data_IF_811053785758
#
_entry.id   IF_811053785758
#
_cell.length_a   1.000
_cell.length_b   1.000
_cell.length_c   1.000
_cell.angle_alpha   90.00
_cell.angle_beta   90.00
_cell.angle_gamma   90.00
#
_symmetry.space_group_name_H-M   'P 1'
#
loop_
_entity.id
_entity.type
_entity.pdbx_description
1 polymer ?
#
# COMPACT_ATOMS: atom_id res chain seq x y z
N UNK A 1 -77.77 -33.49 -0.54
CA UNK A 1 -77.84 -33.07 -2.21
C UNK A 1 -76.57 -33.02 -2.43
N UNK A 2 -75.42 -33.21 -3.15
CA UNK A 2 -76.01 -33.89 -4.77
C UNK A 2 -74.35 -35.13 -4.93
N UNK A 3 -74.54 -35.90 -5.38
CA UNK A 3 -73.14 -36.88 -5.45
C UNK A 3 -72.86 -36.26 -7.48
N UNK A 4 -71.78 -36.54 -7.25
CA UNK A 4 -70.98 -37.30 -8.85
C UNK A 4 -69.46 -37.78 -8.49
N UNK A 5 -68.95 -38.52 -9.55
CA UNK A 5 -68.61 -39.07 -10.80
C UNK A 5 -67.19 -39.02 -10.63
N UNK A 6 -66.84 -40.24 -10.60
CA UNK A 6 -65.22 -40.37 -10.49
C UNK A 6 -64.68 -40.43 -12.27
N UNK A 7 -62.87 -40.93 -12.42
CA UNK A 7 -62.69 -41.42 -12.86
C UNK A 7 -62.46 -41.64 -14.60
N UNK A 8 -61.07 -41.62 -15.54
CA UNK A 8 -59.65 -42.51 -14.91
C UNK A 8 -58.55 -41.66 -15.36
N UNK A 9 -57.54 -42.40 -14.48
CA UNK A 9 -56.05 -42.49 -14.89
C UNK A 9 -55.85 -42.81 -16.08
N UNK A 10 -54.03 -42.52 -16.34
CA UNK A 10 -53.35 -43.27 -17.28
C UNK A 10 -51.76 -42.37 -17.81
N UNK A 11 -50.74 -43.73 -17.55
CA UNK A 11 -50.07 -44.21 -16.79
C UNK A 11 -48.04 -43.71 -16.46
N UNK A 12 -47.87 -43.42 -15.81
CA UNK A 12 -46.52 -43.77 -15.49
C UNK A 12 -45.25 -44.22 -16.42
N UNK A 13 -44.55 -43.45 -16.88
CA UNK A 13 -43.91 -43.84 -18.01
C UNK A 13 -42.01 -43.79 -16.84
N UNK A 14 -41.80 -45.39 -16.49
CA UNK A 14 -40.47 -45.71 -15.79
C UNK A 14 -39.33 -44.75 -16.90
N UNK A 15 -38.59 -44.17 -16.80
CA UNK A 15 -37.32 -43.80 -17.18
C UNK A 15 -36.31 -45.14 -16.72
N UNK A 16 -35.64 -45.55 -18.02
CA UNK A 16 -34.40 -45.95 -18.05
C UNK A 16 -33.18 -45.43 -16.85
N UNK A 17 -32.04 -46.03 -16.50
CA UNK A 17 -31.24 -45.47 -16.20
C UNK A 17 -29.89 -44.82 -17.00
N UNK A 18 -29.64 -44.12 -17.12
CA UNK A 18 -29.08 -43.78 -18.26
C UNK A 18 -27.02 -44.03 -17.36
N UNK A 19 -26.25 -44.82 -18.61
CA UNK A 19 -25.08 -45.29 -17.74
C UNK A 19 -24.12 -43.87 -17.83
N UNK A 20 -23.22 -44.25 -16.65
CA UNK A 20 -22.10 -43.46 -16.66
C UNK A 20 -21.21 -43.60 -17.47
N UNK A 21 -20.87 -42.11 -18.01
CA UNK A 21 -19.66 -41.95 -18.92
C UNK A 21 -18.77 -41.96 -18.22
N UNK A 22 -17.67 -43.68 -18.61
CA UNK A 22 -16.21 -43.29 -18.45
C UNK A 22 -15.53 -42.04 -19.10
N UNK A 23 -14.35 -41.26 -18.43
CA UNK A 23 -14.11 -40.19 -18.79
C UNK A 23 -12.68 -40.86 -19.70
N UNK A 24 -12.23 -40.92 -21.08
CA UNK A 24 -11.16 -41.00 -21.80
C UNK A 24 -10.16 -40.60 -21.47
N UNK A 25 -8.82 -41.42 -21.42
CA UNK A 25 -7.71 -41.25 -20.83
C UNK A 25 -6.54 -40.22 -21.38
N UNK A 26 -6.39 -39.06 -20.51
CA UNK A 26 -5.91 -37.79 -21.08
C UNK A 26 -4.47 -38.69 -21.44
N UNK A 27 -3.37 -38.26 -22.62
CA UNK A 27 -2.42 -38.40 -23.25
C UNK A 27 -1.27 -38.55 -22.41
N UNK A 28 -0.61 -38.97 -22.40
CA UNK A 28 0.81 -39.42 -21.84
C UNK A 28 1.96 -38.70 -22.78
N UNK A 29 3.01 -38.61 -21.80
CA UNK A 29 4.37 -37.34 -21.86
C UNK A 29 5.20 -37.65 -22.67
N UNK A 30 5.12 -39.04 -23.80
CA UNK A 30 5.43 -39.39 -24.97
C UNK A 30 5.29 -39.02 -26.26
N UNK A 31 3.69 -38.44 -26.43
CA UNK A 31 3.57 -38.34 -27.98
C UNK A 31 4.04 -36.80 -27.73
N UNK A 32 4.59 -35.81 -27.31
CA UNK A 32 4.92 -34.24 -27.08
C UNK A 32 6.33 -34.40 -28.03
N UNK A 33 6.96 -35.40 -28.49
CA UNK A 33 8.06 -35.24 -28.30
C UNK A 33 8.59 -35.54 -29.77
N UNK A 34 7.19 -35.79 -31.06
CA UNK A 34 7.77 -36.14 -32.55
C UNK A 34 7.26 -35.56 -33.76
N UNK A 35 6.81 -34.14 -33.13
CA UNK A 35 6.96 -33.07 -34.20
C UNK A 35 8.02 -31.90 -34.36
N UNK A 36 9.10 -31.78 -33.72
CA UNK A 36 10.09 -30.90 -33.71
C UNK A 36 11.59 -31.87 -34.56
N UNK A 37 11.63 -32.68 -35.43
CA UNK A 37 12.39 -33.30 -35.92
C UNK A 37 12.71 -33.12 -36.99
N UNK A 38 12.62 -32.33 -38.21
CA UNK A 38 12.64 -32.28 -39.45
C UNK A 38 13.00 -30.96 -40.63
N UNK A 39 14.00 -29.96 -39.70
CA UNK A 39 15.08 -29.35 -40.78
C UNK A 39 16.02 -28.60 -39.96
N UNK A 40 16.82 -29.90 -40.61
CA UNK A 40 18.70 -29.91 -39.81
C UNK A 40 19.55 -30.11 -41.56
N UNK A 41 19.55 -29.90 -42.44
CA UNK A 41 20.08 -29.97 -43.74
C UNK A 41 20.81 -28.69 -44.18
N UNK A 42 21.68 -28.03 -44.54
CA UNK A 42 22.72 -27.77 -45.69
C UNK A 42 22.87 -26.00 -45.68
N UNK A 43 23.46 -25.30 -43.86
CA UNK A 43 24.41 -24.80 -44.36
C UNK A 43 25.45 -24.59 -43.00
N UNK A 44 26.09 -25.71 -43.04
CA UNK A 44 27.32 -25.95 -42.42
C UNK A 44 28.31 -26.80 -43.29
N UNK A 45 28.45 -26.55 -44.22
CA UNK A 45 29.71 -26.67 -45.08
C UNK A 45 30.59 -25.85 -46.59
N UNK A 46 29.73 -24.18 -46.53
CA UNK A 46 30.61 -23.22 -47.32
C UNK A 46 31.35 -22.47 -46.18
N UNK A 47 31.27 -22.55 -44.38
CA UNK A 47 31.95 -21.77 -44.17
C UNK A 47 33.64 -21.55 -44.05
N UNK A 48 34.18 -22.63 -44.10
CA UNK A 48 35.34 -23.49 -43.42
C UNK A 48 36.25 -23.31 -44.49
N UNK A 49 36.15 -22.68 -46.03
CA UNK A 49 37.37 -22.78 -46.98
C UNK A 49 37.64 -21.03 -46.98
N UNK A 50 36.72 -20.04 -46.80
CA UNK A 50 37.12 -18.60 -46.45
C UNK A 50 38.09 -18.34 -45.26
N UNK A 51 38.16 -18.81 -44.84
CA UNK A 51 38.92 -18.45 -43.16
C UNK A 51 40.01 -18.86 -43.48
N UNK A 52 40.94 -19.69 -44.15
CA UNK A 52 42.38 -19.84 -43.97
C UNK A 52 42.97 -19.10 -45.22
N UNK A 53 42.11 -18.88 -46.37
CA UNK A 53 42.85 -17.85 -46.98
C UNK A 53 43.17 -16.36 -46.72
N UNK A 54 42.48 -15.48 -45.85
CA UNK A 54 42.90 -14.82 -45.11
C UNK A 54 43.79 -14.78 -44.47
N UNK A 55 44.35 -15.60 -43.49
CA UNK A 55 45.55 -15.82 -42.66
C UNK A 55 46.76 -15.66 -43.05
N UNK A 56 47.04 -16.64 -44.36
CA UNK A 56 48.38 -16.27 -45.05
C UNK A 56 48.91 -15.30 -45.95
N UNK A 57 47.70 -13.83 -46.10
CA UNK A 57 48.16 -12.77 -46.68
C UNK A 57 48.63 -11.54 -45.63
N UNK A 58 48.22 -11.67 -44.34
CA UNK A 58 48.20 -11.27 -43.08
C UNK A 58 49.90 -11.31 -42.31
N UNK A 59 50.54 -12.63 -42.68
CA UNK A 59 51.91 -12.78 -42.62
C UNK A 59 53.16 -12.34 -42.65
N UNK A 60 52.93 -12.45 -44.14
CA UNK A 60 53.87 -11.87 -45.52
C UNK A 60 54.52 -10.24 -45.05
N UNK A 61 53.78 -9.48 -44.84
CA UNK A 61 53.92 -7.70 -44.87
C UNK A 61 54.70 -7.45 -43.86
N UNK A 62 55.05 -8.69 -42.87
CA UNK A 62 55.39 -7.64 -41.16
C UNK A 62 56.92 -7.97 -41.42
N UNK A 63 57.72 -7.95 -42.20
CA UNK A 63 58.87 -8.09 -42.51
C UNK A 63 59.78 -6.61 -43.03
N UNK A 64 60.37 -5.59 -42.67
CA UNK A 64 61.22 -4.87 -43.37
C UNK A 64 59.87 -3.38 -42.98
N UNK A 65 59.58 -2.79 -41.84
CA UNK A 65 59.68 -1.37 -41.25
C UNK A 65 60.31 -1.67 -39.90
N UNK A 66 61.40 -0.99 -39.71
CA UNK A 66 61.93 -0.77 -38.50
C UNK A 66 61.54 0.92 -38.15
N UNK A 67 60.45 0.92 -37.01
CA UNK A 67 60.08 2.27 -36.57
C UNK A 67 61.59 3.03 -35.75
N UNK A 68 61.32 4.04 -36.54
CA UNK A 68 62.46 5.30 -35.45
C UNK A 68 61.61 5.36 -34.37
N UNK A 69 61.88 4.57 -33.46
CA UNK A 69 61.52 5.50 -31.97
C UNK A 69 61.42 6.70 -31.53
N UNK A 70 60.33 7.08 -31.65
CA UNK A 70 60.30 8.31 -31.21
C UNK A 70 59.42 8.36 -29.83
N UNK A 71 59.66 8.33 -29.15
CA UNK A 71 58.95 8.39 -27.22
C UNK A 71 57.95 9.54 -26.88
N UNK A 72 56.68 8.70 -27.72
CA UNK A 72 55.83 9.50 -27.01
C UNK A 72 55.37 8.92 -25.76
N UNK A 73 55.49 10.24 -24.96
CA UNK A 73 55.65 10.01 -23.58
C UNK A 73 53.91 9.97 -23.43
N UNK A 74 53.34 8.82 -23.01
CA UNK A 74 52.20 8.45 -22.87
C UNK A 74 52.33 9.29 -20.98
N UNK A 75 51.17 10.13 -21.25
CA UNK A 75 51.09 11.38 -20.24
C UNK A 75 49.82 10.81 -19.61
N UNK A 76 50.02 9.67 -18.24
CA UNK A 76 48.91 9.32 -17.25
C UNK A 76 47.71 9.85 -17.59
N UNK A 77 46.24 9.55 -17.61
CA UNK A 77 45.35 9.84 -17.31
C UNK A 77 45.27 10.75 -16.19
N UNK A 78 45.07 11.88 -15.94
CA UNK A 78 45.25 12.90 -14.64
C UNK A 78 43.46 11.80 -14.31
N UNK A 79 43.64 11.66 -13.00
CA UNK A 79 42.79 11.20 -11.72
C UNK A 79 41.50 12.60 -11.82
N UNK A 80 40.70 12.61 -12.74
CA UNK A 80 39.60 13.17 -12.58
C UNK A 80 39.31 13.57 -10.59
N UNK A 81 39.30 14.21 -10.17
CA UNK A 81 38.76 14.01 -8.69
C UNK A 81 37.47 13.67 -8.53
N UNK A 82 37.40 12.12 -8.00
CA UNK A 82 36.18 11.82 -7.80
C UNK A 82 35.41 12.78 -6.45
N UNK A 83 34.34 13.52 -6.80
CA UNK A 83 34.16 14.50 -6.12
C UNK A 83 33.10 13.08 -4.91
N UNK A 84 33.87 13.73 -3.42
CA UNK A 84 32.97 12.32 -2.35
C UNK A 84 31.50 12.85 -2.43
N UNK A 85 30.35 11.24 -2.61
CA UNK A 85 29.41 11.29 -2.16
C UNK A 85 28.78 12.24 -1.84
N UNK A 86 27.75 12.81 -2.25
CA UNK A 86 26.83 13.68 -0.81
C UNK A 86 26.57 13.15 -0.41
N UNK A 87 26.72 14.14 1.49
CA UNK A 87 26.15 13.21 2.40
C UNK A 87 24.23 12.96 2.23
N UNK A 88 23.96 11.73 2.74
CA UNK A 88 23.12 10.99 2.62
C UNK A 88 21.81 12.48 3.52
N UNK A 89 20.81 12.24 2.55
CA UNK A 89 20.11 13.50 3.18
C UNK A 89 18.31 12.47 3.43
N UNK A 90 18.00 12.23 4.51
CA UNK A 90 16.71 12.14 4.70
C UNK A 90 15.49 12.31 4.06
N UNK A 91 15.84 13.88 3.84
CA UNK A 91 14.53 14.45 3.40
C UNK A 91 14.88 14.69 1.75
N UNK A 92 15.78 14.28 0.71
CA UNK A 92 15.80 14.58 -0.44
C UNK A 92 14.44 13.96 -1.21
N UNK A 93 14.05 12.72 -0.76
CA UNK A 93 13.05 11.61 -1.29
C UNK A 93 11.79 11.56 -0.53
N UNK A 94 12.12 12.49 0.70
CA UNK A 94 10.67 12.15 1.50
C UNK A 94 9.29 12.41 0.73
N UNK A 95 8.25 12.25 1.08
CA UNK A 95 7.09 12.40 0.81
C UNK A 95 6.61 13.44 1.19
N UNK A 96 7.04 14.51 2.49
CA UNK A 96 6.15 15.51 2.76
C UNK A 96 7.32 16.19 2.97
N UNK A 97 7.45 17.62 2.95
CA UNK A 97 6.38 18.41 2.88
C UNK A 97 6.17 18.71 1.31
N UNK A 98 6.69 18.50 0.28
CA UNK A 98 6.99 18.88 -1.31
C UNK A 98 6.14 17.93 -1.83
N UNK A 99 5.51 17.26 -1.51
CA UNK A 99 4.66 16.20 -1.95
C UNK A 99 2.93 16.78 -1.05
N UNK A 100 1.70 15.91 -1.47
CA UNK A 100 0.29 16.06 -1.21
C UNK A 100 0.51 14.10 -1.36
N UNK A 101 0.21 13.51 -0.15
CA UNK A 101 -0.54 11.91 -0.17
C UNK A 101 -1.33 12.06 -0.69
N UNK A 102 -2.29 11.18 -1.26
CA UNK A 102 -3.66 10.94 -1.36
C UNK A 102 -3.74 8.69 -1.19
N UNK A 103 -4.39 8.37 -0.44
CA UNK A 103 -4.51 7.21 -0.18
C UNK A 103 -5.89 7.07 0.03
N UNK A 104 -6.08 5.81 -0.55
CA UNK A 104 -7.24 4.58 -0.24
C UNK A 104 -7.20 3.95 1.00
N UNK A 105 -8.20 3.88 1.56
CA UNK A 105 -7.69 3.06 2.77
C UNK A 105 -8.90 1.51 2.91
N UNK A 106 -8.22 0.63 3.87
CA UNK A 106 -9.12 -0.47 3.94
C UNK A 106 -8.61 -1.83 4.39
N UNK A 107 -9.51 -2.70 5.24
CA UNK A 107 -9.00 -3.97 5.64
C UNK A 107 -8.25 -4.58 4.81
N UNK A 108 -6.99 -5.62 5.13
CA UNK A 108 -6.49 -6.35 4.59
C UNK A 108 -7.76 -7.84 4.39
N UNK A 109 -8.03 -8.00 3.22
CA UNK A 109 -8.52 -8.81 2.47
C UNK A 109 -10.19 -8.96 3.33
N UNK A 110 -10.68 -7.87 4.01
CA UNK A 110 -12.19 -8.05 4.62
C UNK A 110 -13.25 -8.77 3.82
N UNK A 111 -12.86 -8.87 2.20
CA UNK A 111 -13.78 -9.15 1.24
C UNK A 111 -15.13 -8.56 1.56
N UNK A 112 -15.10 -7.38 2.31
CA UNK A 112 -16.31 -5.87 2.15
C UNK A 112 -15.94 -5.03 1.83
N UNK A 113 -16.34 -5.09 0.97
CA UNK A 113 -16.59 -3.24 0.05
C UNK A 113 -16.30 -1.87 0.78
N UNK A 114 -17.51 -1.68 1.96
CA UNK A 114 -17.42 -0.65 2.70
C UNK A 114 -16.20 -0.52 3.80
N UNK A 115 -15.90 -1.48 4.23
CA UNK A 115 -14.52 -1.40 4.80
C UNK A 115 -13.28 -0.82 4.01
N UNK A 116 -13.32 -0.48 2.71
CA UNK A 116 -12.71 0.53 1.93
C UNK A 116 -11.85 0.25 0.23
N UNK A 117 -12.31 1.04 -0.01
CA UNK A 117 -11.67 0.02 -1.76
C UNK A 117 -10.46 -0.58 -1.96
N UNK A 118 -9.51 -1.00 -0.90
CA UNK A 118 -8.51 -1.51 -0.82
C UNK A 118 -8.63 -3.08 -0.16
N UNK A 119 -10.23 -2.83 0.29
CA UNK A 119 -10.22 -4.14 1.11
C UNK A 119 -10.83 -5.68 0.06
N UNK A 120 -10.47 -5.13 -1.11
CA UNK A 120 -11.13 -6.51 -2.00
C UNK A 120 -10.56 -6.84 -2.94
N UNK A 121 -10.15 -8.22 -3.78
CA UNK A 121 -9.69 -8.79 -4.34
C UNK A 121 -10.52 -8.63 -5.97
N UNK A 122 -10.41 -8.70 -7.07
CA UNK A 122 -9.05 -8.36 -7.40
C UNK A 122 -8.79 -6.60 -6.82
N UNK A 123 -7.43 -6.07 -6.78
CA UNK A 123 -7.19 -4.86 -6.62
C UNK A 123 -7.61 -3.64 -7.72
N UNK A 124 -8.97 -3.72 -7.93
CA UNK A 124 -9.70 -2.47 -9.10
C UNK A 124 -9.64 -1.18 -9.14
N UNK A 125 -9.16 -0.76 -7.71
CA UNK A 125 -9.21 0.79 -7.24
C UNK A 125 -8.54 1.73 -7.68
N UNK A 126 -6.92 1.40 -8.55
CA UNK A 126 -6.35 2.11 -8.41
C UNK A 126 -6.61 3.06 -9.96
N UNK A 127 -7.46 2.82 -11.03
CA UNK A 127 -7.66 3.92 -11.97
C UNK A 127 -8.54 4.80 -11.15
N UNK A 128 -9.30 4.72 -9.81
CA UNK A 128 -10.15 5.39 -9.15
C UNK A 128 -9.31 6.84 -8.59
N UNK A 129 -8.26 5.59 -7.78
CA UNK A 129 -7.17 6.54 -6.92
C UNK A 129 -6.13 7.45 -7.68
N UNK A 130 -6.04 6.77 -8.78
CA UNK A 130 -5.18 8.02 -10.34
C UNK A 130 -6.32 9.17 -10.47
N UNK A 131 -7.63 8.83 -10.70
CA UNK A 131 -8.00 9.75 -11.11
C UNK A 131 -8.85 11.43 -9.80
N UNK A 132 -8.66 10.82 -8.41
CA UNK A 132 -8.34 11.48 -7.64
C UNK A 132 -7.49 12.33 -7.33
N UNK A 133 -6.27 11.34 -7.43
CA UNK A 133 -4.72 12.10 -7.30
C UNK A 133 -4.62 13.20 -8.35
N UNK A 134 -4.80 13.26 -9.62
CA UNK A 134 -4.69 14.17 -10.69
C UNK A 134 -6.06 15.74 -10.33
N UNK A 135 -7.47 15.47 -10.03
CA UNK A 135 -8.00 16.03 -9.50
C UNK A 135 -6.88 16.83 -7.96
N UNK A 136 -6.48 16.37 -6.97
CA UNK A 136 -5.32 17.26 -6.62
C UNK A 136 -4.39 18.14 -6.81
N UNK A 137 -3.98 17.47 -7.55
CA UNK A 137 -2.57 17.78 -8.85
C UNK A 137 -3.18 19.04 -9.34
N UNK A 138 -4.52 19.16 -10.16
CA UNK A 138 -5.01 20.50 -10.73
C UNK A 138 -5.03 21.03 -9.60
N UNK A 139 -5.66 20.94 -8.59
CA UNK A 139 -6.26 21.88 -7.52
C UNK A 139 -4.99 22.76 -6.81
N UNK A 140 -3.57 22.10 -6.58
CA UNK A 140 -2.63 22.62 -6.07
C UNK A 140 -1.29 21.77 -6.99
N UNK A 141 -1.18 22.56 -8.02
CA UNK A 141 0.15 22.53 -9.13
C UNK A 141 1.56 22.61 -7.71
N UNK A 142 1.58 23.22 -6.57
CA UNK A 142 2.67 23.00 -5.67
C UNK A 142 3.23 22.47 -4.92
N UNK A 143 2.13 21.18 -5.01
CA UNK A 143 2.70 19.67 -4.12
C UNK A 143 1.93 18.70 -5.55
N UNK A 144 2.70 18.20 -6.24
CA UNK A 144 2.67 17.23 -6.49
C UNK A 144 2.40 15.89 -5.70
N UNK A 145 1.79 15.36 -6.37
CA UNK A 145 0.75 13.98 -5.90
C UNK A 145 1.72 12.60 -5.40
N UNK A 146 1.47 12.07 -4.40
CA UNK A 146 1.72 10.74 -3.96
C UNK A 146 0.79 9.78 -3.95
N UNK A 147 0.45 8.53 -4.60
CA UNK A 147 -0.06 7.66 -4.43
C UNK A 147 -0.17 7.05 -3.00
N UNK A 148 -1.13 6.27 -2.56
CA UNK A 148 -0.91 5.04 -1.52
C UNK A 148 -2.26 4.49 -0.82
N UNK A 149 -1.97 3.72 -0.25
CA UNK A 149 -2.53 2.81 0.61
C UNK A 149 -2.52 2.88 1.96
N UNK A 150 -3.61 3.35 2.38
CA UNK A 150 -4.02 2.87 4.11
C UNK A 150 -4.22 2.33 4.56
N UNK A 151 -3.53 1.17 5.09
CA UNK A 151 -4.10 -0.54 5.18
C UNK A 151 -4.00 -0.96 6.47
N UNK A 152 -5.35 -1.27 7.30
CA UNK A 152 -5.51 -1.63 8.32
C UNK A 152 -4.68 -2.98 8.83
N UNK A 153 -3.71 -3.43 9.15
CA UNK A 153 -2.94 -4.55 9.10
C UNK A 153 -2.66 -5.02 10.37
N UNK A 154 -3.38 -4.39 11.61
CA UNK A 154 -3.58 -5.13 12.78
C UNK A 154 -5.00 -4.39 13.31
N UNK A 155 -6.33 -5.37 13.08
CA UNK A 155 -7.51 -4.73 13.31
C UNK A 155 -8.04 -5.25 15.10
N UNK A 156 -8.75 -4.24 15.33
CA UNK A 156 -9.63 -4.06 16.37
C UNK A 156 -10.72 -5.53 16.08
N UNK A 157 -10.73 -6.33 17.52
CA UNK A 157 -11.73 -7.52 16.86
C UNK A 157 -12.81 -8.16 18.21
N UNK A 158 -12.89 -6.58 19.26
CA UNK A 158 -13.89 -6.96 20.01
C UNK A 158 -13.14 -7.31 21.13
N UNK A 159 -13.49 -7.48 22.57
CA UNK A 159 -13.22 -7.92 23.64
C UNK A 159 -14.13 -9.45 24.33
N UNK A 160 -13.58 -10.45 24.48
CA UNK A 160 -14.48 -11.47 25.29
C UNK A 160 -14.00 -12.89 24.61
N UNK A 161 -14.88 -14.17 25.05
CA UNK A 161 -14.92 -15.37 24.98
C UNK A 161 -14.67 -16.00 23.77
N UNK A 162 -13.26 -16.53 22.98
CA UNK A 162 -13.08 -17.07 21.86
C UNK A 162 -12.56 -15.88 21.07
N UNK A 163 -12.62 -14.86 21.70
CA UNK A 163 -11.80 -13.63 20.67
C UNK A 163 -10.35 -13.50 20.78
N UNK A 164 -9.25 -13.05 20.62
CA UNK A 164 -7.76 -12.52 21.21
C UNK A 164 -7.52 -11.82 22.63
N UNK A 165 -7.11 -12.11 23.43
CA UNK A 165 -6.77 -11.76 24.37
C UNK A 165 -6.43 -10.09 24.51
N UNK A 166 -5.73 -9.66 23.19
CA UNK A 166 -5.74 -8.33 23.10
C UNK A 166 -6.44 -7.97 22.27
N UNK A 167 -7.47 -8.45 22.31
CA UNK A 167 -8.26 -7.96 21.50
C UNK A 167 -8.20 -7.17 19.86
N UNK A 168 -7.36 -7.72 19.65
CA UNK A 168 -6.95 -7.33 18.19
C UNK A 168 -6.30 -8.81 17.10
N UNK A 169 -6.39 -8.45 16.09
CA UNK A 169 -5.44 -9.63 15.47
C UNK A 169 -4.43 -9.00 14.39
N UNK A 170 -3.43 -9.19 14.91
CA UNK A 170 -2.31 -8.86 13.23
C UNK A 170 -2.75 -9.81 12.21
N UNK A 171 -3.00 -8.82 10.97
CA UNK A 171 -2.89 -9.52 9.25
C UNK A 171 -1.89 -10.71 9.52
N UNK A 172 -1.50 -11.89 8.46
CA UNK A 172 -1.24 -12.75 8.09
C UNK A 172 -0.03 -12.11 7.72
N UNK A 173 1.55 -12.24 7.89
CA UNK A 173 2.31 -11.73 6.54
C UNK A 173 2.25 -12.30 5.28
N UNK A 174 1.71 -13.47 4.61
CA UNK A 174 1.25 -13.33 3.34
C UNK A 174 0.16 -12.50 2.76
N UNK A 175 -0.80 -11.91 3.86
CA UNK A 175 -1.17 -10.72 3.01
C UNK A 175 -0.76 -9.52 2.76
N UNK A 176 -0.29 -9.19 3.94
CA UNK A 176 0.50 -7.76 4.28
C UNK A 176 1.71 -7.82 2.50
N UNK A 177 2.07 -9.02 2.64
CA UNK A 177 3.43 -9.18 1.59
C UNK A 177 2.85 -9.04 -0.10
N UNK A 178 1.54 -9.17 -0.35
CA UNK A 178 0.64 -9.14 -1.40
C UNK A 178 0.24 -7.59 -1.54
N UNK A 179 0.23 -6.63 -0.85
CA UNK A 179 -0.42 -5.30 -0.73
C UNK A 179 1.30 -4.81 -1.34
N UNK A 180 2.45 -5.30 -0.43
CA UNK A 180 3.98 -4.57 -0.53
C UNK A 180 4.02 -4.62 -2.04
N UNK A 181 3.82 -6.29 -3.04
CA UNK A 181 4.02 -6.27 -3.74
C UNK A 181 3.48 -5.43 -4.81
N UNK A 182 2.02 -5.08 -4.96
CA UNK A 182 1.15 -4.29 -5.56
C UNK A 182 1.48 -2.74 -5.11
N UNK A 183 2.25 -2.53 -4.08
CA UNK A 183 2.57 -0.96 -4.02
C UNK A 183 3.76 -0.70 -4.90
N UNK A 184 4.90 -1.80 -4.47
CA UNK A 184 6.06 -1.38 -5.50
C UNK A 184 5.69 -1.99 -6.69
N UNK A 185 5.39 -2.46 -7.26
CA UNK A 185 4.54 -2.79 -8.87
C UNK A 185 4.04 -1.19 -9.26
N UNK A 186 3.00 -0.40 -8.38
CA UNK A 186 2.40 0.45 -8.95
C UNK A 186 2.74 1.70 -8.62
N UNK A 187 4.15 1.88 -7.90
CA UNK A 187 4.75 3.18 -7.12
C UNK A 187 3.74 3.62 -6.56
N UNK A 188 3.21 3.31 -5.63
CA UNK A 188 2.36 3.96 -4.25
C UNK A 188 3.04 3.59 -2.90
N UNK A 189 2.57 4.72 -2.25
CA UNK A 189 3.25 3.95 -0.76
C UNK A 189 2.43 3.20 -0.15
N UNK A 190 2.47 2.47 1.03
CA UNK A 190 1.85 2.16 1.44
C UNK A 190 1.85 1.89 3.53
N UNK A 191 0.93 2.82 4.18
CA UNK A 191 0.90 3.23 5.27
C UNK A 191 0.07 1.77 5.74
N UNK A 192 1.05 1.29 6.77
CA UNK A 192 0.46 0.10 8.07
C UNK A 192 -0.20 0.66 9.40
N UNK A 193 -1.14 0.47 9.29
CA UNK A 193 -2.41 1.14 10.11
C UNK A 193 -2.80 0.37 11.20
N UNK A 194 -2.72 0.53 12.31
CA UNK A 194 -2.91 -0.40 13.87
C UNK A 194 -3.57 -0.08 14.75
N UNK A 195 -4.98 -0.79 14.90
CA UNK A 195 -6.18 -0.80 15.88
C UNK A 195 -5.70 -1.47 16.66
N UNK A 196 -4.89 -1.44 17.91
CA UNK A 196 -4.45 -2.25 18.72
C UNK A 196 -4.88 -2.47 19.74
N UNK A 197 -6.06 -2.90 20.17
CA UNK A 197 -7.24 -3.19 21.00
C UNK A 197 -6.79 -3.07 22.24
N UNK A 198 -6.41 -3.86 23.14
CA UNK A 198 -5.61 -4.07 23.87
C UNK A 198 -3.98 -4.13 24.11
N UNK A 199 -3.34 -4.42 23.20
CA UNK A 199 -2.50 -4.57 22.66
C UNK A 199 -1.39 -3.10 23.12
N UNK A 200 -0.43 -3.44 23.74
CA UNK A 200 1.10 -2.68 24.26
C UNK A 200 1.10 -1.91 22.48
N UNK A 201 0.83 -0.52 22.75
CA UNK A 201 1.41 -0.07 21.23
C UNK A 201 2.55 -0.34 20.95
N UNK A 202 3.81 -0.09 21.84
CA UNK A 202 5.20 -0.38 21.66
C UNK A 202 5.45 -1.53 20.81
N UNK A 203 5.07 -2.76 21.96
CA UNK A 203 5.04 -4.21 21.29
C UNK A 203 4.34 -4.54 20.02
N UNK A 204 3.35 -3.52 19.16
CA UNK A 204 2.54 -3.89 18.10
C UNK A 204 3.72 -3.03 16.88
N UNK A 205 3.98 -1.50 17.47
CA UNK A 205 4.81 -1.04 16.40
C UNK A 205 6.38 -1.51 16.35
N UNK A 206 6.79 -2.20 17.35
CA UNK A 206 8.04 -3.18 17.48
C UNK A 206 7.91 -4.31 16.31
N UNK A 207 6.97 -4.80 15.69
CA UNK A 207 6.71 -6.24 15.12
C UNK A 207 6.59 -5.34 13.62
N UNK A 208 6.53 -4.07 13.60
CA UNK A 208 6.28 -3.44 11.61
C UNK A 208 7.61 -2.85 11.49
N UNK A 209 8.49 -2.84 12.47
CA UNK A 209 10.10 -2.09 12.28
C UNK A 209 10.82 -3.05 11.00
N UNK A 210 10.61 -3.81 10.91
CA UNK A 210 11.05 -4.56 9.46
C UNK A 210 10.78 -4.46 8.74
N UNK A 211 9.51 -4.18 8.18
CA UNK A 211 8.90 -4.03 7.08
C UNK A 211 8.80 -2.22 6.63
N UNK A 212 9.29 -1.51 7.37
CA UNK A 212 9.60 -0.19 7.97
C UNK A 212 11.25 0.19 7.46
N UNK A 213 11.76 -0.28 7.46
CA UNK A 213 12.97 -0.79 7.28
C UNK A 213 13.58 -0.80 6.40
N UNK A 214 13.17 -2.24 5.73
CA UNK A 214 13.02 -2.67 4.20
C UNK A 214 12.95 -2.40 3.03
N UNK A 215 12.02 -1.35 2.97
CA UNK A 215 11.41 -0.92 2.32
C UNK A 215 10.82 0.64 2.34
N UNK A 216 11.55 1.50 1.74
CA UNK A 216 11.31 2.67 1.66
C UNK A 216 9.88 3.30 1.33
N UNK A 217 9.10 3.10 0.59
CA UNK A 217 7.54 3.08 0.88
C UNK A 217 6.80 2.58 1.61
N UNK A 218 7.14 2.14 2.85
CA UNK A 218 6.53 1.43 3.18
C UNK A 218 6.18 2.79 4.73
N UNK A 219 5.37 3.38 5.37
CA UNK A 219 5.26 4.76 6.55
C UNK A 219 4.37 3.76 7.27
N UNK A 220 4.09 4.72 8.50
CA UNK A 220 3.13 3.94 9.75
C UNK A 220 1.86 5.05 9.87
N UNK A 221 0.65 4.02 10.46
CA UNK A 221 -0.28 4.97 10.68
C UNK A 221 -0.83 4.43 12.15
N UNK A 222 -1.20 4.74 13.26
CA UNK A 222 -1.54 4.85 14.20
C UNK A 222 -2.90 5.37 14.39
N UNK A 223 -4.23 4.09 14.64
CA UNK A 223 -5.20 4.47 14.74
C UNK A 223 -5.47 4.54 15.80
N UNK A 224 -5.82 5.72 16.36
CA UNK A 224 -6.33 5.73 17.95
C UNK A 224 -7.99 5.32 18.53
N UNK A 225 -8.47 5.32 17.19
CA UNK A 225 -9.53 4.44 17.43
C UNK A 225 -9.21 3.12 18.40
N UNK A 226 -10.24 2.41 19.12
CA UNK A 226 -9.80 1.39 19.24
C UNK A 226 -8.53 0.69 20.24
N UNK A 227 -8.19 1.46 20.32
CA UNK A 227 -7.18 1.60 22.07
C UNK A 227 -7.42 1.04 22.94
N UNK A 228 -7.07 0.53 23.99
CA UNK A 228 -7.94 0.37 25.54
C UNK A 228 -6.90 -0.01 26.39
N UNK A 229 -6.60 0.14 27.24
CA UNK A 229 -5.90 0.41 27.97
C UNK A 229 -6.11 -1.28 28.71
N UNK A 230 -5.13 -2.06 29.17
CA UNK A 230 -5.70 -3.80 29.40
C UNK A 230 -6.48 -3.50 30.67
N UNK A 231 -6.39 -2.85 31.74
CA UNK A 231 -7.50 -2.97 33.07
C UNK A 231 -8.65 -1.95 32.07
N UNK A 232 -8.73 -1.69 32.15
CA UNK A 232 -9.97 -0.77 31.31
C UNK A 232 -11.35 -1.88 30.66
N UNK A 233 -12.48 -1.67 31.28
CA UNK A 233 -13.70 -2.66 31.13
C UNK A 233 -14.09 -2.51 29.31
N UNK A 234 -14.53 -3.64 29.10
CA UNK A 234 -14.70 -4.20 27.63
C UNK A 234 -15.30 -2.64 27.40
N UNK A 235 -15.25 -2.19 26.08
CA UNK A 235 -15.23 -0.46 25.58
C UNK A 235 -16.94 -0.65 25.13
N UNK A 236 -17.71 0.62 25.82
CA UNK A 236 -19.45 0.52 25.62
C UNK A 236 -19.30 1.44 24.71
N UNK A 237 -20.64 1.85 23.76
CA UNK A 237 -20.74 2.32 22.62
C UNK A 237 -20.05 3.50 22.59
N UNK A 238 -19.75 4.37 23.43
CA UNK A 238 -19.34 5.75 23.67
C UNK A 238 -17.54 5.28 23.78
N UNK A 239 -16.78 4.65 23.96
CA UNK A 239 -15.50 4.18 24.13
C UNK A 239 -15.02 4.05 22.95
N UNK A 240 -14.49 5.23 22.27
CA UNK A 240 -13.60 4.32 21.42
C UNK A 240 -12.01 4.42 21.24
N UNK A 241 -11.83 4.84 22.54
CA UNK A 241 -10.32 4.62 22.56
C UNK A 241 -9.62 5.46 22.72
N UNK A 242 -8.04 5.42 22.86
CA UNK A 242 -7.14 6.49 22.94
C UNK A 242 -5.82 6.31 23.16
N UNK A 243 -4.73 7.30 22.54
CA UNK A 243 -3.31 6.31 22.89
C UNK A 243 -2.67 8.13 23.15
N UNK A 244 -1.96 7.49 24.15
CA UNK A 244 -0.73 8.45 25.13
C UNK A 244 0.16 8.86 24.09
N UNK A 245 -0.03 10.43 24.09
CA UNK A 245 1.42 11.43 23.39
C UNK A 245 2.86 10.41 23.52
N UNK A 246 3.20 10.04 25.16
CA UNK A 246 4.15 9.34 25.46
C UNK A 246 4.70 8.03 24.53
N UNK A 247 3.81 7.32 24.08
CA UNK A 247 3.73 6.23 23.01
C UNK A 247 3.98 6.45 21.51
N UNK A 248 3.07 7.70 21.37
CA UNK A 248 3.05 8.57 20.10
C UNK A 248 4.77 8.96 19.90
N UNK A 249 5.36 9.72 21.17
CA UNK A 249 6.77 10.03 21.29
C UNK A 249 7.63 8.89 21.20
N UNK A 250 7.35 7.71 21.64
CA UNK A 250 8.22 6.16 21.34
C UNK A 250 8.59 6.51 20.12
N UNK A 251 7.13 5.51 19.41
CA UNK A 251 6.96 5.75 18.31
C UNK A 251 8.09 7.32 16.99
N UNK A 252 7.77 8.05 17.77
CA UNK A 252 8.63 9.15 16.52
C UNK A 252 9.87 8.98 17.25
N UNK A 253 10.33 8.31 18.11
CA UNK A 253 12.13 8.28 18.52
C UNK A 253 12.52 6.96 17.23
N UNK A 254 11.71 5.91 17.33
CA UNK A 254 11.56 4.43 16.53
C UNK A 254 12.56 4.72 15.26
N UNK A 255 10.92 5.57 14.43
CA UNK A 255 11.12 5.92 13.16
C UNK A 255 12.28 6.89 13.28
N UNK A 256 12.60 8.06 13.12
CA UNK A 256 13.80 8.95 13.44
C UNK A 256 14.88 8.38 13.33
N UNK A 257 15.17 7.06 13.72
CA UNK A 257 16.57 6.63 13.90
C UNK A 257 16.60 5.61 12.37
N UNK A 258 15.60 4.99 11.86
CA UNK A 258 15.75 4.61 10.43
C UNK A 258 16.31 5.02 9.37
N UNK A 259 16.39 6.31 8.99
CA UNK A 259 16.99 6.81 8.11
C UNK A 259 18.27 6.87 7.89
N UNK A 260 19.05 6.98 9.36
CA UNK A 260 20.43 7.26 9.42
C UNK A 260 21.13 6.01 9.17
N UNK A 261 20.26 4.92 9.84
CA UNK A 261 20.71 3.22 10.18
C UNK A 261 20.42 2.37 8.73
N UNK A 262 19.46 3.15 7.74
CA UNK A 262 19.24 1.93 6.84
C UNK A 262 19.28 2.63 5.40
N UNK A 263 19.62 4.08 5.38
CA UNK A 263 20.04 4.86 4.65
C UNK A 263 18.64 5.14 3.23
N UNK A 264 17.61 5.17 3.87
CA UNK A 264 15.89 5.38 3.68
C UNK A 264 15.41 6.80 3.91
N UNK A 265 14.68 7.30 2.92
CA UNK A 265 13.55 8.63 2.89
C UNK A 265 13.10 8.34 4.56
N UNK A 266 13.01 9.55 5.35
CA UNK A 266 12.36 9.94 6.64
C UNK A 266 10.86 9.45 6.49
N UNK A 267 10.26 8.77 7.32
CA UNK A 267 8.95 8.05 7.45
C UNK A 267 8.06 9.23 7.84
N UNK A 268 6.69 8.84 7.14
CA UNK A 268 5.57 9.17 7.33
C UNK A 268 5.06 8.31 8.81
N UNK A 269 4.52 9.59 9.28
CA UNK A 269 3.68 8.83 10.40
C UNK A 269 2.49 9.53 10.75
N UNK A 270 1.69 8.97 10.19
CA UNK A 270 0.10 9.44 10.78
C UNK A 270 -0.32 8.84 11.77
N UNK A 271 -1.17 9.80 12.31
CA UNK A 271 -1.60 9.86 13.32
C UNK A 271 -3.31 9.85 13.18
N UNK A 272 -4.52 9.02 13.74
CA UNK A 272 -5.75 9.59 13.27
C UNK A 272 -6.40 9.77 14.71
N UNK A 273 -7.32 10.72 14.54
CA UNK A 273 -8.16 11.80 15.47
C UNK A 273 -8.91 11.62 15.26
N UNK A 274 -10.07 10.99 15.87
CA UNK A 274 -11.46 11.23 15.10
C UNK A 274 -12.44 12.35 16.75
N UNK A 275 -11.90 12.67 17.72
CA UNK A 275 -12.19 13.19 18.62
C UNK A 275 -11.11 14.20 19.53
N UNK A 276 -11.27 15.14 20.15
CA UNK A 276 -10.15 15.97 20.74
C UNK A 276 -9.58 14.70 22.03
N UNK A 277 -10.35 13.85 22.89
CA UNK A 277 -10.17 12.87 23.43
C UNK A 277 -9.07 11.95 23.19
N UNK A 278 -9.42 11.29 21.79
CA UNK A 278 -8.64 10.15 21.38
C UNK A 278 -7.01 10.36 21.31
N UNK A 279 -6.39 11.42 21.51
CA UNK A 279 -4.72 11.31 21.74
C UNK A 279 -4.83 12.30 23.34
N UNK A 280 -4.34 11.29 24.31
CA UNK A 280 -4.06 12.08 25.64
C UNK A 280 -3.00 12.65 25.73
N UNK A 281 -2.39 13.92 26.76
CA UNK A 281 -1.38 14.48 26.18
C UNK A 281 -0.61 15.04 25.05
N UNK A 282 -1.92 15.51 24.18
CA UNK A 282 -1.70 15.72 22.99
C UNK A 282 -0.66 16.48 22.72
N UNK A 283 -0.73 17.78 23.64
CA UNK A 283 0.18 18.69 23.49
C UNK A 283 1.64 19.10 24.08
N UNK A 284 1.96 17.40 24.03
CA UNK A 284 3.27 16.75 25.00
C UNK A 284 4.03 15.94 23.90
N UNK A 285 3.39 15.58 22.09
CA UNK A 285 3.76 15.18 21.05
C UNK A 285 4.70 16.55 20.88
N UNK A 286 6.08 15.30 20.35
CA UNK A 286 7.09 16.26 19.79
C UNK A 286 7.58 15.97 17.91
N UNK A 287 7.69 16.96 17.72
CA UNK A 287 8.30 17.19 15.93
C UNK A 287 9.74 16.88 15.88
N UNK A 288 10.06 15.94 15.05
CA UNK A 288 11.52 15.48 14.65
C UNK A 288 11.34 15.90 13.17
N UNK A 289 12.68 16.05 13.07
CA UNK A 289 12.74 16.78 11.28
C UNK A 289 12.97 14.98 10.71
N UNK A 290 13.74 14.23 11.51
CA UNK A 290 13.62 12.54 10.94
C UNK A 290 12.00 11.91 10.49
N UNK A 291 11.21 12.82 10.89
CA UNK A 291 9.84 12.11 10.38
C UNK A 291 8.36 12.89 10.57
N UNK A 292 8.32 12.47 9.30
CA UNK A 292 6.97 13.57 9.32
C UNK A 292 5.55 13.15 9.21
N UNK A 293 5.65 13.74 10.84
CA UNK A 293 4.25 13.41 11.62
C UNK A 293 3.43 14.65 11.37
N UNK A 294 2.03 13.19 10.97
CA UNK A 294 0.72 14.25 10.49
C UNK A 294 0.06 13.99 11.29
N UNK A 295 -1.15 14.80 11.89
CA UNK A 295 -1.94 14.63 12.59
C UNK A 295 -3.28 14.57 11.80
N UNK A 296 -4.31 13.41 11.60
CA UNK A 296 -5.12 12.99 10.69
C UNK A 296 -5.91 13.23 11.02
N UNK A 297 -7.52 13.87 10.49
CA UNK A 297 -8.58 13.90 10.88
C UNK A 297 -9.21 13.29 10.40
N UNK A 298 -10.02 12.18 11.22
CA UNK A 298 -10.92 10.93 10.83
C UNK A 298 -12.35 11.28 11.89
N UNK A 299 -13.51 10.99 10.75
CA UNK A 299 -14.53 10.83 11.68
C UNK A 299 -15.81 10.90 10.60
N UNK A 300 -17.10 10.41 10.21
CA UNK A 300 -18.00 10.59 9.29
C UNK A 300 -18.81 11.97 9.64
N UNK A 301 -19.05 12.58 8.54
CA UNK A 301 -20.01 13.47 8.54
C UNK A 301 -19.99 14.04 7.58
N UNK A 302 -21.57 14.99 7.69
CA UNK A 302 -21.44 15.99 6.25
C UNK A 302 -20.28 16.56 5.70
N UNK A 303 -20.41 17.22 4.74
CA UNK A 303 -19.18 18.45 4.64
C UNK A 303 -19.12 19.59 5.79
N UNK A 304 -20.17 20.05 6.26
CA UNK A 304 -20.00 21.12 7.17
C UNK A 304 -19.43 20.46 8.69
N UNK A 305 -20.40 19.16 8.99
CA UNK A 305 -19.58 18.86 10.05
C UNK A 305 -17.91 18.36 9.71
N UNK A 306 -17.69 18.25 8.94
CA UNK A 306 -16.11 18.08 8.88
C UNK A 306 -15.48 18.96 8.70
N UNK A 307 -15.68 20.13 7.99
CA UNK A 307 -14.92 21.25 7.93
C UNK A 307 -14.55 21.92 9.47
N UNK A 308 -16.04 21.38 10.41
CA UNK A 308 -15.99 21.86 11.37
C UNK A 308 -15.26 21.14 12.34
N UNK A 309 -15.15 20.29 12.13
CA UNK A 309 -14.41 19.03 13.00
C UNK A 309 -12.59 19.29 12.88
N UNK A 310 -12.41 19.29 11.70
CA UNK A 310 -10.81 19.61 10.91
C UNK A 310 -10.45 20.80 11.68
N UNK A 311 -11.09 21.83 11.65
CA UNK A 311 -10.69 23.24 11.60
C UNK A 311 -11.12 23.24 13.43
N UNK A 312 -11.34 22.51 14.27
CA UNK A 312 -11.37 22.80 15.24
C UNK A 312 -9.97 21.98 16.00
N UNK A 313 -10.20 20.73 15.86
CA UNK A 313 -9.09 19.57 16.05
C UNK A 313 -7.46 20.10 15.24
N UNK A 314 -7.63 21.00 14.40
CA UNK A 314 -6.07 21.26 13.63
C UNK A 314 -5.98 22.71 14.19
N UNK A 315 -6.23 23.32 15.67
CA UNK A 315 -6.25 24.67 16.04
C UNK A 315 -4.96 24.00 16.79
N UNK A 316 -3.89 24.87 16.76
CA UNK A 316 -2.85 24.24 17.97
C UNK A 316 -1.97 22.50 17.43
N UNK A 317 -2.16 22.37 16.42
CA UNK A 317 -1.35 21.10 15.49
C UNK A 317 -0.12 21.03 16.46
N UNK A 318 -0.03 20.02 17.56
CA UNK A 318 1.49 19.57 18.07
C UNK A 318 2.25 19.11 16.79
N UNK A 319 1.92 18.44 15.23
CA UNK A 319 2.62 18.32 14.28
C UNK A 319 2.81 19.30 13.42
N UNK A 320 3.89 18.93 12.54
CA UNK A 320 3.92 20.15 11.08
C UNK A 320 2.85 19.76 10.24
N UNK A 321 2.44 18.79 9.88
CA UNK A 321 1.71 18.38 8.86
C UNK A 321 0.25 18.09 9.48
N UNK A 322 -0.94 18.28 8.73
CA UNK A 322 -2.21 18.00 8.87
C UNK A 322 -3.14 16.94 7.76
N UNK A 323 -3.74 16.05 8.04
CA UNK A 323 -4.38 15.18 7.39
C UNK A 323 -5.88 15.12 7.23
N UNK A 324 -6.73 14.07 6.60
CA UNK A 324 -8.05 14.78 6.12
C UNK A 324 -8.87 13.21 5.51
N UNK A 325 -9.15 12.12 6.24
CA UNK A 325 -10.10 11.07 5.58
C UNK A 325 -11.31 11.95 5.25
N UNK A 326 -11.98 10.88 3.84
CA UNK A 326 -12.74 11.10 3.23
C UNK A 326 -13.91 9.84 3.35
N UNK A 327 -14.87 9.64 3.17
CA UNK A 327 -15.87 8.64 3.04
C UNK A 327 -16.36 8.23 1.95
N UNK A 328 -16.56 7.44 1.18
CA UNK A 328 -17.29 6.90 -0.08
C UNK A 328 -18.57 6.22 -0.23
N UNK A 329 -19.76 6.73 -1.00
CA UNK A 329 -20.68 6.19 -0.84
C UNK A 329 -20.68 4.52 -0.66
N UNK A 330 -21.44 3.62 -0.46
CA UNK A 330 -21.13 2.39 -0.33
C UNK A 330 -23.04 1.95 -0.26
N UNK A 331 -23.96 2.07 -2.00
CA UNK A 331 -25.06 1.94 -1.64
C UNK A 331 -25.38 0.10 -1.09
N UNK A 332 -24.69 -0.72 -1.47
CA UNK A 332 -25.20 -2.00 -1.25
C UNK A 332 -24.88 -2.68 0.34
N UNK A 333 -24.19 -1.68 1.05
CA UNK A 333 -24.12 -1.75 2.55
C UNK A 333 -25.39 -2.08 3.60
N UNK A 334 -25.34 -3.45 4.14
CA UNK A 334 -26.35 -4.11 4.76
C UNK A 334 -26.99 -2.74 6.02
N UNK A 335 -26.09 -2.25 6.37
CA UNK A 335 -26.58 -1.17 7.54
C UNK A 335 -26.53 -0.11 6.74
N UNK A 336 -28.25 0.84 7.50
CA UNK A 336 -28.29 1.78 7.11
C UNK A 336 -27.98 2.99 8.28
N UNK A 337 -26.77 3.13 8.10
CA UNK A 337 -25.50 4.07 9.33
C UNK A 337 -24.88 5.32 8.37
N UNK A 338 -24.26 5.88 8.77
CA UNK A 338 -23.32 6.66 8.12
C UNK A 338 -21.98 6.21 7.49
N UNK A 339 -22.30 5.50 7.83
CA UNK A 339 -20.98 4.47 6.71
C UNK A 339 -20.88 3.67 5.79
N UNK A 340 -22.47 3.77 5.67
CA UNK A 340 -23.32 3.23 4.28
C UNK A 340 -23.96 4.00 3.26
N UNK A 341 -23.94 5.16 3.81
CA UNK A 341 -24.05 6.47 2.42
C UNK A 341 -23.24 7.45 2.45
N UNK A 342 -21.84 7.16 3.12
CA UNK A 342 -20.88 8.43 3.35
C UNK A 342 -21.17 9.29 2.61
N UNK A 343 -20.83 10.48 3.34
CA UNK A 343 -20.59 11.73 2.45
C UNK A 343 -21.10 12.46 1.11
N UNK A 344 -22.56 12.34 1.12
CA UNK A 344 -23.26 13.17 0.08
C UNK A 344 -23.80 14.61 0.40
N UNK A 345 -22.92 15.40 -0.37
CA UNK A 345 -22.05 14.49 -1.48
C UNK A 345 -20.37 14.71 -0.81
N UNK A 346 -20.18 14.11 -1.47
CA UNK A 346 -18.16 13.85 -0.80
C UNK A 346 -17.46 15.50 -1.22
N UNK A 347 -16.62 16.36 -0.29
CA UNK A 347 -16.09 16.92 -0.47
C UNK A 347 -14.97 16.98 -1.78
N UNK A 348 -15.49 17.56 -2.71
CA UNK A 348 -14.38 17.88 -3.85
C UNK A 348 -13.14 17.98 -3.48
N UNK A 349 -11.77 17.56 -4.23
CA UNK A 349 -10.45 18.45 -3.62
C UNK A 349 -10.61 19.72 -3.76
N UNK A 350 -11.25 20.65 -4.33
CA UNK A 350 -10.98 21.89 -4.45
C UNK A 350 -11.65 22.52 -3.22
N UNK A 351 -12.51 21.39 -2.69
CA UNK A 351 -13.24 22.30 -1.59
C UNK A 351 -12.40 22.22 -0.45
N UNK A 352 -12.03 20.86 -0.13
CA UNK A 352 -11.00 20.35 0.95
C UNK A 352 -9.84 21.79 0.84
N UNK A 353 -9.33 21.85 -0.34
CA UNK A 353 -8.10 22.53 0.04
C UNK A 353 -8.31 24.35 0.24
N UNK A 354 -9.91 24.47 -0.43
CA UNK A 354 -10.13 26.02 -0.07
C UNK A 354 -11.10 26.26 1.23
N UNK A 355 -11.26 25.25 2.23
CA UNK A 355 -12.06 24.80 3.56
C UNK A 355 -11.65 24.77 4.47
N UNK A 356 -10.51 24.08 3.91
CA UNK A 356 -9.76 23.62 5.88
C UNK A 356 -8.70 24.00 5.97
N UNK A 357 -8.09 24.52 7.24
CA UNK A 357 -7.12 25.17 7.53
C UNK A 357 -5.92 24.88 8.70
N UNK A 358 -4.62 24.25 8.78
CA UNK A 358 -4.26 24.21 7.24
C UNK A 358 -4.72 23.54 6.41
N UNK A 359 -4.48 23.25 5.22
CA UNK A 359 -4.95 22.49 4.00
C UNK A 359 -4.08 21.59 3.97
N UNK A 360 -4.96 20.11 3.94
CA UNK A 360 -4.47 19.14 4.49
C UNK A 360 -3.11 18.35 3.50
N UNK A 361 -1.89 18.15 4.28
CA UNK A 361 -0.95 17.46 3.22
C UNK A 361 -1.04 15.69 2.78
N UNK A 362 -1.92 15.26 3.63
CA UNK A 362 -2.58 13.72 3.92
C UNK A 362 -3.86 13.75 3.19
N UNK A 363 -4.32 12.81 2.38
CA UNK A 363 -5.82 12.80 2.31
C UNK A 363 -6.00 11.11 1.90
N UNK A 364 -6.66 10.94 3.05
CA UNK A 364 -7.19 9.54 2.91
C UNK A 364 -8.80 9.09 2.33
N UNK A 365 -9.24 8.14 1.06
CA UNK A 365 -10.25 8.22 1.68
C UNK A 365 -11.09 6.49 1.42
N UNK A 366 -12.06 6.32 2.52
CA UNK A 366 -12.30 4.99 2.93
C UNK A 366 -14.04 4.70 2.29
#
# INVERSE_FOLDING_TARGET
>A
MSQSRGQPGTPTQRRRPQGSAVPAPSPTRSQIEQVTARTLGSTAVVSFVIMAALAAIVVLSSLFITPKGTALTSLAPTPIPTQPPAPFDPGADAALPNNRIVAFYGYVFSGIDFNGPVSTKPFSFLPKLQQVGQQYAAADPKHPVKLGIDLVVDTWTGCGVGLPVGCNALSAPQWIQAYIDYCQQNNLLLFLDLQFGKADVRALVSQMLPYLERYPFIHLALDTEFHFYPNQPNPGVFDLGHVDGADINWVIDQLSQLPALYHIPRKVLIIHQYIDGAITNRNKIKTSPLVSTVLHIDGFGVPDQKIAKYNSLAVGLPTPYSGFKLFFSYPDCPVPSLSCGAEQPIMTPAQVLAQLKPAPLVVTYQ
#
